data_IF_148205999548
#
_entry.id   IF_148205999548
#
_cell.length_a   1.000
_cell.length_b   1.000
_cell.length_c   1.000
_cell.angle_alpha   90.00
_cell.angle_beta   90.00
_cell.angle_gamma   90.00
#
_symmetry.space_group_name_H-M   'P 1'
#
loop_
_entity.id
_entity.type
_entity.pdbx_description
1 polymer ?
#
# COMPACT_ATOMS: atom_id res chain seq x y z
N UNK A 1 -6.43 -1.04 -5.87
CA UNK A 1 -5.92 -0.48 -5.71
C UNK A 1 -5.54 0.62 -4.74
N UNK A 2 -6.09 1.68 -5.61
CA UNK A 2 -5.92 3.22 -4.80
C UNK A 2 -6.82 3.09 -3.77
N UNK A 3 -8.32 2.27 -3.10
CA UNK A 3 -8.53 2.41 -2.09
C UNK A 3 -8.28 2.06 -0.89
N UNK A 4 -7.13 0.73 -1.30
CA UNK A 4 -6.40 0.32 -0.26
C UNK A 4 -4.62 1.28 0.02
N UNK A 5 -4.30 2.16 -0.54
CA UNK A 5 -3.66 3.34 -0.25
C UNK A 5 -4.66 4.01 0.89
N UNK A 6 -5.25 4.44 -0.22
CA UNK A 6 -6.69 5.46 0.70
C UNK A 6 -7.13 4.65 2.08
N UNK A 7 -7.28 3.19 2.37
CA UNK A 7 -7.02 2.69 4.17
C UNK A 7 -6.58 2.78 4.68
N UNK A 8 -4.87 2.66 4.36
CA UNK A 8 -3.82 2.30 4.59
C UNK A 8 -3.77 3.66 5.37
N UNK A 9 -3.51 4.83 4.64
CA UNK A 9 -3.47 6.11 5.20
C UNK A 9 -4.23 6.68 6.17
N UNK A 10 -5.83 6.24 6.29
CA UNK A 10 -6.88 6.98 6.64
C UNK A 10 -7.14 5.83 8.52
N UNK A 11 -6.30 5.31 8.53
CA UNK A 11 -6.61 4.16 10.12
C UNK A 11 -5.54 4.58 10.87
N UNK A 12 -5.25 3.91 12.21
CA UNK A 12 -4.89 3.98 13.34
C UNK A 12 -3.82 2.72 13.46
N UNK A 13 -4.16 1.63 12.35
CA UNK A 13 -3.75 0.00 12.29
C UNK A 13 -3.23 -0.06 10.80
N UNK A 14 -2.46 -0.79 10.35
CA UNK A 14 -2.05 -1.54 9.13
C UNK A 14 -2.43 -3.00 9.10
N UNK A 15 -3.45 -3.53 9.61
CA UNK A 15 -4.06 -4.76 9.59
C UNK A 15 -4.26 -5.23 8.49
N UNK A 16 -4.67 -6.27 8.28
CA UNK A 16 -5.66 -6.51 7.07
C UNK A 16 -6.80 -6.67 7.43
N UNK A 17 -7.56 -6.56 8.51
CA UNK A 17 -8.52 -6.73 8.82
C UNK A 17 -9.24 -4.86 8.79
N UNK A 18 -8.50 -4.26 9.20
CA UNK A 18 -9.04 -2.71 9.68
C UNK A 18 -8.10 -2.07 8.22
N UNK A 19 -7.54 -3.00 7.04
CA UNK A 19 -7.51 -2.44 6.02
C UNK A 19 -8.91 -2.25 5.34
N UNK A 20 -9.26 -3.79 4.93
CA UNK A 20 -10.59 -4.55 4.86
C UNK A 20 -11.85 -3.92 4.89
N UNK A 21 -11.79 -3.37 6.41
CA UNK A 21 -13.19 -2.47 7.24
C UNK A 21 -13.47 -1.63 6.38
N UNK A 22 -12.26 -0.70 6.07
CA UNK A 22 -12.31 0.67 5.11
C UNK A 22 -12.08 0.82 4.06
N UNK A 23 -12.43 -0.03 3.10
CA UNK A 23 -13.13 -0.63 2.01
C UNK A 23 -14.11 0.35 1.67
N UNK A 24 -14.83 1.16 1.15
CA UNK A 24 -16.49 1.52 0.60
C UNK A 24 -17.17 0.77 0.43
N UNK A 25 -18.15 1.22 -0.20
CA UNK A 25 -19.30 0.36 -0.87
C UNK A 25 -19.96 -0.65 -0.22
N UNK A 26 -21.26 -1.06 -0.83
CA UNK A 26 -22.56 -2.17 -0.23
C UNK A 26 -22.14 -3.62 0.46
N UNK A 27 -20.68 -3.80 0.17
CA UNK A 27 -20.37 -5.42 0.14
C UNK A 27 -20.22 -5.47 1.45
N UNK A 28 -20.70 -6.65 1.59
CA UNK A 28 -20.09 -7.42 3.07
C UNK A 28 -18.79 -7.07 3.81
N UNK A 29 -18.83 -7.02 4.88
CA UNK A 29 -17.44 -7.16 5.42
C UNK A 29 -16.26 -7.63 5.41
N UNK A 30 -16.79 -9.16 5.24
CA UNK A 30 -16.00 -10.50 4.93
C UNK A 30 -15.49 -10.40 3.35
N UNK A 31 -16.03 -9.90 2.91
CA UNK A 31 -15.89 -9.83 0.98
C UNK A 31 -14.83 -8.98 0.98
N UNK A 32 -14.62 -7.54 1.87
CA UNK A 32 -13.94 -6.23 1.98
C UNK A 32 -12.77 -7.09 2.31
N UNK A 33 -12.85 -7.25 3.29
CA UNK A 33 -11.44 -8.17 3.94
C UNK A 33 -10.80 -9.31 2.95
N UNK A 34 -11.76 -9.86 2.17
CA UNK A 34 -11.25 -10.82 1.40
C UNK A 34 -10.55 -10.25 0.29
N UNK A 35 -11.10 -9.11 -0.43
CA UNK A 35 -10.87 -8.21 -1.16
C UNK A 35 -9.08 -7.65 -0.69
N UNK A 36 -8.89 -7.12 0.75
CA UNK A 36 -7.75 -7.03 1.25
C UNK A 36 -7.05 -7.74 1.23
N UNK A 37 -7.19 -8.83 1.37
CA UNK A 37 -6.31 -10.00 1.66
C UNK A 37 -5.88 -10.55 0.15
N UNK A 38 -6.85 -10.49 -0.98
CA UNK A 38 -6.38 -10.79 -2.25
C UNK A 38 -5.47 -9.83 -3.09
N UNK A 39 -5.23 -8.62 -2.54
CA UNK A 39 -4.59 -7.65 -3.30
C UNK A 39 -3.07 -7.36 -2.54
N UNK A 40 -3.33 -7.64 -1.18
CA UNK A 40 -1.92 -8.48 -0.23
C UNK A 40 -1.43 -9.24 -0.31
N UNK A 41 -2.04 -10.68 -1.54
CA UNK A 41 -1.69 -12.06 -1.97
C UNK A 41 -1.15 -11.72 -3.04
N UNK A 42 -1.59 -10.47 -3.85
CA UNK A 42 -1.01 -10.38 -5.37
C UNK A 42 0.17 -10.68 -5.90
N UNK A 43 0.71 -11.81 -6.13
CA UNK A 43 2.09 -12.01 -6.99
C UNK A 43 2.73 -10.91 -7.92
N UNK A 44 1.46 -10.30 -9.19
CA UNK A 44 2.20 -9.69 -10.03
C UNK A 44 2.51 -8.15 -9.29
N UNK A 45 1.11 -7.69 -8.67
CA UNK A 45 1.87 -6.35 -7.87
C UNK A 45 3.41 -6.32 -6.84
N UNK A 46 3.58 -7.41 -6.12
CA UNK A 46 5.15 -7.82 -5.82
C UNK A 46 6.09 -7.90 -6.55
N UNK A 47 5.84 -8.40 -8.03
CA UNK A 47 6.77 -7.91 -8.85
C UNK A 47 7.22 -7.14 -9.15
N UNK A 48 6.37 -5.55 -9.46
CA UNK A 48 6.25 -4.75 -9.74
C UNK A 48 6.80 -3.78 -8.69
N UNK A 49 6.54 -4.06 -7.20
CA UNK A 49 6.92 -3.48 -6.24
C UNK A 49 8.49 -2.78 -6.49
N UNK A 50 9.51 -3.13 -6.43
CA UNK A 50 11.01 -2.91 -6.49
C UNK A 50 11.28 -1.87 -7.71
N UNK A 51 10.62 -2.04 -9.04
CA UNK A 51 10.69 -1.30 -9.84
C UNK A 51 9.83 -0.11 -9.55
N UNK A 52 8.91 -0.42 -9.39
CA UNK A 52 8.02 1.14 -8.86
C UNK A 52 8.51 1.83 -7.89
N UNK A 53 9.03 1.30 -6.75
CA UNK A 53 9.91 2.23 -5.50
C UNK A 53 11.27 2.92 -6.13
N UNK A 54 12.15 1.54 -6.95
CA UNK A 54 12.94 2.53 -8.09
C UNK A 54 12.54 3.76 -8.81
N UNK A 55 11.79 3.46 -9.43
CA UNK A 55 11.00 4.59 -10.03
C UNK A 55 11.21 6.04 -9.01
N UNK A 56 10.68 5.83 -8.19
CA UNK A 56 9.62 6.72 -7.06
C UNK A 56 10.95 7.47 -6.44
N UNK A 57 12.17 6.41 -6.14
CA UNK A 57 13.71 7.20 -5.54
C UNK A 57 13.85 8.01 -6.51
N UNK A 58 14.15 7.66 -7.88
CA UNK A 58 14.93 8.63 -8.86
C UNK A 58 13.78 9.38 -9.31
N UNK A 59 12.69 9.87 -8.91
CA UNK A 59 11.92 11.14 -9.00
C UNK A 59 12.49 11.82 -7.82
N UNK A 60 12.50 11.24 -6.38
CA UNK A 60 12.01 12.38 -5.16
C UNK A 60 13.83 12.57 -4.92
N UNK A 61 14.66 11.51 -5.31
CA UNK A 61 15.98 11.82 -4.37
C UNK A 61 16.97 12.56 -5.58
N UNK A 62 16.39 12.55 -6.54
CA UNK A 62 17.33 13.13 -8.16
C UNK A 62 18.01 14.07 -7.71
N UNK A 63 17.24 15.13 -6.69
CA UNK A 63 17.82 16.27 -6.44
C UNK A 63 17.92 16.86 -5.37
N UNK A 64 18.44 15.70 -4.58
CA UNK A 64 19.20 15.85 -3.60
C UNK A 64 20.59 15.37 -3.60
N UNK A 65 21.49 16.46 -3.07
CA UNK A 65 22.98 15.80 -3.35
C UNK A 65 23.72 14.78 -2.25
N UNK A 66 22.99 14.54 -1.02
CA UNK A 66 23.26 13.74 -0.13
C UNK A 66 21.95 13.48 0.39
N UNK A 67 21.10 12.31 0.05
CA UNK A 67 20.33 11.56 0.81
C UNK A 67 20.51 11.15 2.05
N UNK A 68 20.06 11.71 3.01
CA UNK A 68 20.24 11.19 4.89
C UNK A 68 18.57 9.96 4.97
N UNK A 69 19.47 8.39 4.98
CA UNK A 69 18.89 7.67 5.61
C UNK A 69 19.08 7.24 6.74
N UNK A 70 17.31 8.05 7.47
CA UNK A 70 17.64 7.35 8.83
C UNK A 70 16.82 5.64 8.99
N UNK A 71 17.60 4.80 9.81
CA UNK A 71 17.82 3.91 10.36
C UNK A 71 17.16 3.37 11.54
N UNK A 72 16.20 3.64 11.94
CA UNK A 72 15.21 2.92 13.50
C UNK A 72 15.82 1.50 13.52
#
# INVERSE_FOLDING_TARGET
MFAAVAACVSGPALSLTDVGRRFGGTAALRHKIKRADRLLGNRHLHREARPIDQAWCHVTLARLREPLMLID
#
